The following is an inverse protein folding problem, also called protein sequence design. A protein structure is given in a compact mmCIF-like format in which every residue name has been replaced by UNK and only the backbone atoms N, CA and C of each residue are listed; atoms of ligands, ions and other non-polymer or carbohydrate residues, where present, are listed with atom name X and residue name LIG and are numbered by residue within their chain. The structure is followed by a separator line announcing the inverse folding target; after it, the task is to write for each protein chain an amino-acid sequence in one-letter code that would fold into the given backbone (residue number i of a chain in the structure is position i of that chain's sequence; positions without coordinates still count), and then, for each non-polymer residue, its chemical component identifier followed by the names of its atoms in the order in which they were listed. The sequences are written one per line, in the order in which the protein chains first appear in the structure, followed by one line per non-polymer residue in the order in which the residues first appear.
data_IF_747129679020
#
_entry.id   IF_747129679020
#
_cell.length_a   1.000
_cell.length_b   1.000
_cell.length_c   1.000
_cell.angle_alpha   90.00
_cell.angle_beta   90.00
_cell.angle_gamma   90.00
#
_symmetry.space_group_name_H-M   'P 1'
#
loop_
_entity.id
_entity.type
_entity.pdbx_description
1 polymer ?
#
# COMPACT_ATOMS: atom_id res chain seq x y z
N UNK A 1 0.84 -10.52 -14.56
CA UNK A 1 1.64 -9.50 -14.07
C UNK A 1 2.20 -8.85 -15.21
N UNK A 2 2.02 -7.08 -15.13
CA UNK A 2 3.03 -6.86 -15.70
C UNK A 2 4.12 -6.12 -15.32
N UNK A 3 4.79 -5.71 -15.54
CA UNK A 3 6.36 -5.35 -15.37
C UNK A 3 6.44 -4.22 -14.31
N UNK A 4 5.52 -3.29 -14.17
CA UNK A 4 5.65 -2.36 -13.01
C UNK A 4 4.90 -2.72 -11.83
N UNK A 5 4.30 -3.93 -12.26
CA UNK A 5 3.33 -4.63 -11.01
C UNK A 5 4.70 -5.02 -10.18
N UNK A 6 5.27 -6.05 -11.06
CA UNK A 6 6.27 -6.92 -10.86
C UNK A 6 8.01 -6.18 -10.44
N UNK A 7 7.86 -5.01 -10.69
CA UNK A 7 9.03 -4.09 -9.84
C UNK A 7 8.28 -3.54 -8.43
N UNK A 8 7.42 -3.11 -8.66
CA UNK A 8 6.72 -2.90 -7.12
C UNK A 8 6.42 -3.91 -6.53
N UNK A 9 6.96 -5.30 -6.34
CA UNK A 9 6.20 -6.47 -5.73
C UNK A 9 8.08 -6.78 -5.08
N UNK A 10 8.91 -6.45 -6.12
CA UNK A 10 10.13 -6.75 -5.46
C UNK A 10 10.71 -5.71 -4.86
N UNK A 11 10.35 -4.54 -4.67
CA UNK A 11 10.74 -3.20 -4.21
C UNK A 11 10.09 -3.35 -2.58
N UNK A 12 8.71 -3.56 -2.45
CA UNK A 12 8.15 -4.00 -1.52
C UNK A 12 8.31 -5.21 -1.01
N UNK A 13 8.84 -6.39 -1.01
CA UNK A 13 9.41 -7.64 -0.63
C UNK A 13 10.85 -7.53 -0.16
N UNK A 14 11.52 -6.10 -0.76
CA UNK A 14 12.82 -5.62 0.06
C UNK A 14 12.67 -4.45 1.15
N UNK A 15 11.70 -4.34 1.46
CA UNK A 15 11.54 -2.93 2.18
C UNK A 15 12.19 -3.50 3.59
N UNK A 16 12.67 -2.88 4.30
CA UNK A 16 12.92 -3.38 5.66
C UNK A 16 12.51 -1.68 6.98
N UNK A 17 12.27 -2.66 7.77
CA UNK A 17 12.10 -1.49 9.01
C UNK A 17 12.79 -1.03 9.01
N UNK A 18 12.53 1.11 9.01
CA UNK A 18 13.19 2.20 8.99
C UNK A 18 14.09 2.44 7.23
N UNK A 19 13.63 1.85 6.48
CA UNK A 19 13.85 2.34 5.16
C UNK A 19 12.83 3.44 4.92
N UNK A 20 13.38 4.88 3.71
CA UNK A 20 12.00 6.08 3.97
C UNK A 20 11.95 5.51 2.92
N UNK A 21 10.40 5.35 2.99
CA UNK A 21 9.95 5.64 1.26
C UNK A 21 8.98 6.40 1.17
N UNK A 22 8.47 6.75 0.12
CA UNK A 22 7.56 7.87 -0.72
C UNK A 22 6.74 6.55 -1.73
N UNK A 23 5.33 6.94 -1.18
CA UNK A 23 4.42 5.71 -1.43
C UNK A 23 3.39 6.97 -2.24
N UNK A 24 3.19 6.59 -3.44
CA UNK A 24 2.38 7.45 -4.70
C UNK A 24 0.99 6.56 -5.13
N UNK A 25 -0.14 6.64 -4.62
CA UNK A 25 -1.26 5.72 -4.84
C UNK A 25 -2.09 6.57 -5.83
N UNK A 26 -2.52 5.78 -6.47
CA UNK A 26 -4.00 6.94 -7.43
C UNK A 26 -5.59 6.49 -7.00
N UNK A 27 -6.14 7.24 -7.11
CA UNK A 27 -7.44 7.91 -6.60
C UNK A 27 -8.10 8.15 -7.92
N UNK A 28 -9.18 7.81 -8.46
CA UNK A 28 -9.95 7.89 -9.36
C UNK A 28 -11.68 8.30 -8.73
N UNK A 29 -11.96 9.76 -9.10
CA UNK A 29 -13.02 10.45 -9.04
C UNK A 29 -13.94 10.38 -9.57
N UNK A 30 -15.10 10.02 -9.29
CA UNK A 30 -15.96 9.75 -10.77
C UNK A 30 -15.50 8.72 -11.35
N UNK A 31 -15.87 9.39 -13.08
CA UNK A 31 -15.68 8.66 -14.12
C UNK A 31 -14.99 8.95 -14.81
N UNK A 32 -13.99 10.20 -14.49
CA UNK A 32 -12.97 10.96 -15.51
C UNK A 32 -11.58 11.56 -14.44
N UNK A 33 -11.91 11.85 -13.25
CA UNK A 33 -11.11 12.13 -12.76
C UNK A 33 -10.02 11.22 -12.00
N UNK A 34 -8.26 11.59 -12.47
CA UNK A 34 -7.79 10.39 -11.78
C UNK A 34 -6.84 11.27 -11.43
N UNK A 35 -6.44 11.45 -9.88
CA UNK A 35 -5.45 12.12 -8.80
C UNK A 35 -4.67 10.98 -8.26
N UNK A 36 -3.41 11.74 -7.89
CA UNK A 36 -2.50 10.53 -6.73
C UNK A 36 -2.18 11.58 -5.86
N UNK A 37 -2.38 10.96 -4.73
CA UNK A 37 -1.66 10.88 -3.22
C UNK A 37 -0.13 10.45 -3.37
N UNK A 38 0.37 11.44 -2.45
CA UNK A 38 1.95 11.12 -1.82
C UNK A 38 1.93 10.92 -0.32
N UNK A 39 2.18 9.55 -0.07
CA UNK A 39 2.59 9.35 1.15
C UNK A 39 3.79 8.92 1.69
N UNK A 40 4.86 9.67 2.21
CA UNK A 40 6.17 10.36 2.58
C UNK A 40 6.39 9.27 4.44
N UNK A 41 7.05 8.62 4.77
CA UNK A 41 6.89 7.99 6.03
C UNK A 41 8.36 7.02 6.05
N UNK A 42 8.72 6.19 7.46
CA UNK A 42 9.79 5.35 7.58
C UNK A 42 8.79 4.11 7.84
N UNK A 43 9.03 3.26 7.19
CA UNK A 43 8.68 1.42 7.36
C UNK A 43 8.81 1.11 8.59
N UNK A 44 7.56 1.06 9.06
CA UNK A 44 7.65 0.21 10.37
C UNK A 44 7.35 -1.31 10.14
N UNK A 45 6.68 -1.46 9.13
CA UNK A 45 6.84 -3.32 8.86
C UNK A 45 5.64 -3.06 7.69
N UNK A 46 5.94 -4.25 6.92
CA UNK A 46 5.25 -4.97 6.08
C UNK A 46 4.28 -5.73 6.65
N UNK A 47 2.55 -6.22 6.09
CA UNK A 47 1.92 -7.39 6.47
C UNK A 47 0.94 -7.70 5.14
N UNK A 48 0.62 -8.71 5.26
CA UNK A 48 -0.88 -8.91 4.36
C UNK A 48 -1.99 -9.12 5.54
N UNK A 49 -2.51 -8.44 5.37
CA UNK A 49 -3.91 -8.34 6.45
C UNK A 49 -4.97 -8.66 5.59
N UNK A 50 -6.10 -10.00 6.51
CA UNK A 50 -6.87 -10.60 6.09
C UNK A 50 -8.19 -9.37 6.34
N UNK A 51 -8.96 -8.86 5.60
CA UNK A 51 -10.36 -7.91 5.35
C UNK A 51 -11.80 -8.47 5.28
N UNK A 52 -12.20 -8.47 6.17
CA UNK A 52 -13.53 -8.74 6.23
C UNK A 52 -14.15 -7.63 5.73
N UNK A 53 -15.21 -7.22 5.53
CA UNK A 53 -16.50 -6.45 4.93
C UNK A 53 -17.31 -6.58 6.64
N UNK A 54 -17.47 -5.07 6.88
CA UNK A 54 -18.76 -5.28 8.23
C UNK A 54 -19.97 -6.33 8.16
N UNK A 55 -20.33 -6.79 7.32
CA UNK A 55 -21.20 -8.17 7.29
C UNK A 55 -20.11 -9.35 6.69
N UNK A 56 -20.74 -10.84 7.80
CA UNK A 56 -19.90 -11.83 7.49
C UNK A 56 -20.17 -12.43 5.23
N UNK A 57 -18.81 -12.16 5.22
CA UNK A 57 -18.43 -12.52 3.71
C UNK A 57 -18.85 -14.33 3.48
N UNK A 58 -19.14 -15.00 2.64
CA UNK A 58 -19.19 -16.18 2.20
C UNK A 58 -17.40 -16.65 3.06
N UNK A 59 -17.60 -18.18 3.46
CA UNK A 59 -17.06 -18.64 4.47
C UNK A 59 -15.21 -18.78 3.58
N UNK A 60 -15.76 -18.96 2.39
CA UNK A 60 -14.68 -19.61 1.39
C UNK A 60 -13.66 -18.01 0.88
N UNK A 61 -14.47 -16.76 1.04
CA UNK A 61 -14.01 -15.54 0.56
C UNK A 61 -12.73 -14.96 1.52
N UNK A 62 -11.74 -15.50 1.29
CA UNK A 62 -10.55 -14.79 1.80
C UNK A 62 -9.84 -13.72 1.31
N UNK A 63 -10.72 -12.75 1.43
CA UNK A 63 -9.88 -11.02 0.68
C UNK A 63 -8.66 -10.91 1.91
N UNK A 64 -7.48 -10.87 0.73
CA UNK A 64 -6.50 -9.77 1.76
C UNK A 64 -5.84 -8.99 0.97
N UNK A 65 -5.20 -8.17 1.77
CA UNK A 65 -4.18 -7.20 0.75
C UNK A 65 -2.97 -6.85 1.58
N UNK A 66 -2.18 -6.87 0.64
CA UNK A 66 -0.65 -6.36 1.72
C UNK A 66 -1.12 -4.74 1.79
N UNK A 67 -0.27 -4.50 3.40
CA UNK A 67 -0.65 -3.44 3.70
C UNK A 67 1.46 -2.73 3.91
N UNK A 68 1.46 -1.66 3.92
CA UNK A 68 2.80 -1.25 4.43
C UNK A 68 2.42 0.07 5.56
N UNK A 69 2.65 -0.55 6.91
CA UNK A 69 2.66 0.84 7.97
C UNK A 69 4.16 1.45 7.53
N UNK A 70 3.81 2.61 7.94
CA UNK A 70 4.45 4.10 7.74
C UNK A 70 4.29 4.60 9.52
N UNK A 71 5.16 5.16 9.59
CA UNK A 71 5.61 6.34 10.65
C UNK A 71 6.06 7.97 9.48
N UNK A 72 5.17 8.81 9.79
CA UNK A 72 5.40 9.83 9.11
C UNK A 72 6.37 10.81 10.01
N UNK A 73 6.80 11.72 9.77
CA UNK A 73 7.97 12.68 10.16
C UNK A 73 7.37 13.60 11.25
N UNK A 74 5.73 13.62 11.15
CA UNK A 74 5.16 14.31 12.35
C UNK A 74 4.64 13.53 13.75
N UNK A 75 5.53 11.93 13.38
CA UNK A 75 5.08 11.09 14.43
C UNK A 75 3.71 10.34 14.02
N UNK A 76 2.71 10.60 13.06
CA UNK A 76 1.60 9.71 13.01
C UNK A 76 1.69 8.50 12.04
N UNK A 77 0.99 7.60 12.75
CA UNK A 77 1.03 6.29 11.91
C UNK A 77 0.01 5.74 11.10
N UNK A 78 0.81 5.77 9.67
CA UNK A 78 -0.52 5.51 8.70
C UNK A 78 0.20 4.35 8.19
N UNK A 79 -1.47 3.61 7.69
CA UNK A 79 -1.26 2.34 6.71
C UNK A 79 -1.59 2.44 5.75
N UNK A 80 -0.91 1.93 4.42
CA UNK A 80 -1.32 2.09 2.85
C UNK A 80 -1.21 0.94 2.12
N UNK A 81 -2.71 0.90 1.90
CA UNK A 81 -2.90 -0.48 1.01
C UNK A 81 -1.88 -0.59 -0.18
N UNK A 82 -1.65 -1.68 -0.22
CA UNK A 82 -0.57 -1.54 -2.05
C UNK A 82 -2.05 -2.41 -2.80
N UNK A 83 -1.86 -1.86 -4.22
CA UNK A 83 -2.21 -2.38 -5.43
C UNK A 83 -1.44 -2.69 -6.68
N UNK A 84 -1.54 -2.27 -7.41
CA UNK A 84 -1.32 -2.58 -8.69
C UNK A 84 -1.03 -1.85 -9.75
N UNK A 85 -1.55 -0.65 -9.12
CA UNK A 85 -1.20 0.80 -9.74
C UNK A 85 -0.37 1.72 -8.53
N UNK A 86 0.11 1.17 -7.57
CA UNK A 86 0.90 1.83 -6.11
C UNK A 86 2.52 1.72 -7.03
N UNK A 87 2.69 3.06 -6.47
CA UNK A 87 4.61 3.31 -6.59
C UNK A 87 5.41 3.51 -5.37
N UNK A 88 6.35 2.62 -5.38
CA UNK A 88 7.16 3.07 -4.52
C UNK A 88 8.39 3.23 -4.13
N UNK A 89 9.01 4.08 -4.32
CA UNK A 89 9.98 5.09 -3.95
C UNK A 89 11.17 4.78 -2.73
N UNK A 90 12.10 3.91 -2.41
CA UNK A 90 13.17 4.16 -1.91
C UNK A 90 13.65 5.78 -1.35
N UNK A 91 13.84 6.58 -0.49
CA UNK A 91 14.12 8.11 -0.48
C UNK A 91 15.38 8.21 0.83
#
# INVERSE_FOLDING_TARGET
MNTAEQELREVYDGLKPGDRVEVIHGVTVGSSATWSTTTVGKVLRRERRRHGLHFRRNADDKVYSDVLILARDDGELTTVTIDEFTRIKKV
#
